data_IF_829128856396
#
_entry.id   IF_829128856396
#
_cell.length_a   1.000
_cell.length_b   1.000
_cell.length_c   1.000
_cell.angle_alpha   90.00
_cell.angle_beta   90.00
_cell.angle_gamma   90.00
#
_symmetry.space_group_name_H-M   'P 1'
#
loop_
_entity.id
_entity.type
_entity.pdbx_description
1 polymer ?
#
# COMPACT_ATOMS: atom_id res chain seq x y z
N UNK A 1 4.11 -0.79 14.62
CA UNK A 1 4.87 0.98 14.50
C UNK A 1 5.24 1.31 13.11
N UNK A 2 4.70 2.73 12.97
CA UNK A 2 4.89 3.18 11.39
C UNK A 2 6.64 3.38 11.50
N UNK A 3 7.41 3.41 10.49
CA UNK A 3 8.61 3.72 9.89
C UNK A 3 8.14 4.48 9.06
N UNK A 4 8.48 5.95 8.53
CA UNK A 4 8.64 7.07 7.60
C UNK A 4 10.36 7.13 7.58
N UNK A 5 10.82 6.96 6.32
CA UNK A 5 12.08 7.57 5.53
C UNK A 5 11.69 9.07 5.65
N UNK A 6 13.17 9.87 5.64
CA UNK A 6 12.55 11.09 4.95
C UNK A 6 12.10 11.19 3.32
N UNK A 7 10.83 12.20 3.31
CA UNK A 7 10.57 12.01 2.13
C UNK A 7 11.06 12.88 1.10
N UNK A 8 11.18 12.39 -0.38
CA UNK A 8 11.88 13.47 -1.18
C UNK A 8 10.51 14.49 -1.51
N UNK A 9 11.15 15.52 -2.37
CA UNK A 9 9.75 16.61 -2.44
C UNK A 9 9.09 16.18 -3.23
N UNK A 10 9.56 15.22 -4.55
CA UNK A 10 8.11 14.72 -5.40
C UNK A 10 8.56 13.41 -5.54
N UNK A 11 7.61 12.74 -5.45
CA UNK A 11 7.95 11.12 -5.74
C UNK A 11 6.89 10.80 -7.08
N UNK A 12 6.96 9.09 -7.65
CA UNK A 12 5.95 8.96 -8.54
C UNK A 12 5.37 7.01 -7.84
N UNK A 13 5.92 6.91 -7.26
CA UNK A 13 5.49 5.96 -7.02
C UNK A 13 5.78 5.84 -5.03
N UNK A 14 4.49 4.84 -4.46
CA UNK A 14 4.46 4.70 -3.18
C UNK A 14 4.43 2.78 -3.04
N UNK A 15 5.31 2.58 -2.30
CA UNK A 15 5.31 1.07 -1.72
C UNK A 15 4.79 0.88 -0.01
N UNK A 16 3.69 0.27 0.05
CA UNK A 16 3.33 -0.57 1.40
C UNK A 16 3.88 -1.87 1.51
N UNK A 17 4.81 -2.37 2.84
CA UNK A 17 5.33 -3.40 2.89
C UNK A 17 4.47 -3.71 4.59
N UNK A 18 3.89 -4.57 4.11
CA UNK A 18 3.37 -4.91 5.43
C UNK A 18 3.89 -6.63 6.07
N UNK A 19 3.73 -6.52 7.25
CA UNK A 19 4.86 -7.81 7.94
C UNK A 19 3.92 -9.04 8.47
N UNK A 20 3.20 -9.13 7.29
CA UNK A 20 1.75 -10.29 7.25
C UNK A 20 1.16 -10.67 5.91
N UNK A 21 0.91 -11.73 5.48
CA UNK A 21 0.55 -12.48 4.29
C UNK A 21 -1.15 -11.56 4.51
N UNK A 22 -1.80 -10.98 3.67
CA UNK A 22 -2.76 -10.59 3.26
C UNK A 22 -3.53 -11.21 2.40
N UNK A 23 -4.80 -11.51 2.22
CA UNK A 23 -5.99 -11.71 1.80
C UNK A 23 -5.83 -10.77 0.84
N UNK A 24 -6.67 -11.21 -0.68
CA UNK A 24 -6.78 -9.83 -1.96
C UNK A 24 -7.88 -9.11 -0.92
N UNK A 25 -8.59 -9.22 -0.01
CA UNK A 25 -9.44 -8.72 0.23
C UNK A 25 -9.11 -7.48 1.34
N UNK A 26 -7.89 -8.07 2.21
CA UNK A 26 -7.13 -6.60 3.16
C UNK A 26 -6.46 -6.25 1.62
N UNK A 27 -6.00 -6.54 0.82
CA UNK A 27 -4.47 -5.63 0.51
C UNK A 27 -5.98 -4.77 -0.48
N UNK A 28 -6.90 -4.92 -0.61
CA UNK A 28 -7.98 -3.89 -1.85
C UNK A 28 -8.59 -3.27 -0.26
N UNK A 29 -8.57 -3.52 0.98
CA UNK A 29 -8.59 -2.87 2.20
C UNK A 29 -7.32 -1.84 2.75
N UNK A 30 -7.01 -2.46 2.36
CA UNK A 30 -5.13 -1.68 2.61
C UNK A 30 -5.33 -0.20 1.77
N UNK A 31 -5.21 -0.93 0.35
CA UNK A 31 -5.27 0.45 -0.90
C UNK A 31 -6.18 1.50 -0.58
N UNK A 32 -7.76 1.02 -0.41
CA UNK A 32 -8.25 1.73 -0.37
C UNK A 32 -8.59 2.81 1.30
N UNK A 33 -7.38 2.66 1.91
CA UNK A 33 -6.93 3.45 3.43
C UNK A 33 -6.16 4.15 3.25
N UNK A 34 -4.98 3.86 2.38
CA UNK A 34 -4.00 4.76 1.51
C UNK A 34 -4.75 5.81 0.42
N UNK A 35 -5.58 5.38 -0.46
CA UNK A 35 -5.89 6.14 -1.47
C UNK A 35 -7.29 6.98 -0.08
N UNK A 36 -7.83 7.03 0.69
CA UNK A 36 -8.91 7.56 1.66
C UNK A 36 -7.99 9.32 2.28
N UNK A 37 -6.76 8.38 2.93
CA UNK A 37 -5.83 9.25 3.59
C UNK A 37 -5.22 10.30 2.42
N UNK A 38 -4.80 9.95 1.29
CA UNK A 38 -4.18 10.87 0.19
C UNK A 38 -5.02 12.01 -0.37
N UNK A 39 -6.54 11.05 -0.55
CA UNK A 39 -7.66 12.03 -0.60
C UNK A 39 -7.48 13.62 -0.46
N UNK A 40 -7.41 13.70 1.32
CA UNK A 40 -7.42 14.85 1.48
C UNK A 40 -6.01 15.95 0.87
N UNK A 41 -4.97 15.29 0.13
CA UNK A 41 -4.64 16.54 -0.34
C UNK A 41 -5.16 16.69 -1.59
N UNK A 42 -5.72 16.42 -2.27
CA UNK A 42 -6.77 16.53 -3.23
C UNK A 42 -5.82 16.87 -4.63
N UNK A 43 -4.90 15.26 -4.55
CA UNK A 43 -3.78 14.87 -5.70
C UNK A 43 -4.51 14.07 -6.27
N UNK A 44 -3.51 13.52 -7.15
CA UNK A 44 -3.91 12.12 -8.03
C UNK A 44 -4.85 11.16 -7.16
N UNK A 45 -5.32 10.41 -8.22
CA UNK A 45 -5.90 9.07 -7.52
C UNK A 45 -4.63 8.20 -7.83
N UNK A 46 -4.70 6.90 -6.48
CA UNK A 46 -3.45 6.09 -7.16
C UNK A 46 -4.05 5.01 -7.90
N UNK A 47 -2.72 4.60 -8.62
CA UNK A 47 -3.17 4.02 -9.90
C UNK A 47 -3.40 2.55 -9.52
N UNK A 48 -3.40 1.59 -10.15
CA UNK A 48 -3.58 0.27 -9.86
C UNK A 48 -2.52 -0.55 -9.45
N UNK A 49 -3.22 -1.44 -8.38
CA UNK A 49 -1.77 -1.66 -7.66
C UNK A 49 -1.15 -3.23 -7.96
N UNK A 50 0.10 -3.11 -7.85
CA UNK A 50 0.93 -4.26 -7.95
C UNK A 50 1.51 -4.70 -6.95
N UNK A 51 0.63 -6.26 -6.63
CA UNK A 51 0.78 -6.75 -5.13
C UNK A 51 2.04 -7.95 -5.43
N UNK A 52 2.70 -8.40 -4.23
CA UNK A 52 3.66 -9.40 -3.88
C UNK A 52 3.71 -10.11 -3.18
N UNK A 53 3.13 -11.09 -2.92
CA UNK A 53 3.48 -12.11 -1.75
C UNK A 53 4.85 -12.60 -1.85
N UNK A 54 5.45 -12.25 -0.54
CA UNK A 54 7.02 -12.45 -0.49
C UNK A 54 7.33 -13.72 0.10
N UNK A 55 8.23 -15.46 -0.08
CA UNK A 55 7.81 -15.97 0.71
C UNK A 55 8.12 -16.20 2.41
N UNK A 56 8.70 -14.90 2.93
CA UNK A 56 8.52 -14.58 4.42
C UNK A 56 7.33 -14.55 4.64
N UNK A 57 6.22 -14.36 3.52
CA UNK A 57 5.18 -13.97 4.52
C UNK A 57 4.73 -12.39 4.30
N UNK A 58 5.52 -11.59 4.13
CA UNK A 58 5.22 -10.35 3.64
C UNK A 58 4.85 -9.76 2.72
N UNK A 59 3.39 -9.17 2.23
CA UNK A 59 2.65 -8.57 1.07
C UNK A 59 3.58 -6.93 0.74
N UNK A 60 3.90 -6.89 -0.16
CA UNK A 60 4.19 -5.56 -0.60
C UNK A 60 3.56 -5.30 -1.71
N UNK A 61 2.80 -3.88 -1.54
CA UNK A 61 1.94 -3.42 -2.35
C UNK A 61 2.19 -1.89 -3.11
N UNK A 62 2.39 -1.58 -4.27
CA UNK A 62 3.05 -0.46 -4.94
C UNK A 62 1.75 -0.16 -6.07
N UNK A 63 1.66 1.19 -5.86
CA UNK A 63 1.35 2.52 -6.37
C UNK A 63 2.03 2.65 -7.29
N UNK A 64 1.55 3.53 -8.35
CA UNK A 64 1.99 5.09 -9.11
C UNK A 64 1.25 5.89 -8.44
N UNK A 65 1.39 6.82 -8.57
CA UNK A 65 1.05 8.00 -7.48
C UNK A 65 1.84 9.47 -7.98
N UNK A 66 1.03 10.10 -8.63
CA UNK A 66 1.50 11.58 -9.47
C UNK A 66 1.98 12.94 -7.94
N UNK A 67 2.89 12.38 -6.99
CA UNK A 67 2.84 13.45 -5.75
C UNK A 67 3.23 15.06 -6.25
N UNK A 68 3.28 15.25 -7.58
CA UNK A 68 3.30 16.47 -8.13
C UNK A 68 1.74 17.29 -8.33
N UNK A 69 0.93 16.51 -8.54
CA UNK A 69 -0.01 16.67 -8.38
C UNK A 69 -1.35 17.05 -6.72
N UNK A 70 -0.52 17.21 -6.06
CA UNK A 70 -1.12 17.12 -4.27
C UNK A 70 -0.60 18.53 -4.20
N UNK A 71 -1.80 18.85 -3.23
CA UNK A 71 -1.74 20.48 -2.89
C UNK A 71 -1.23 20.00 -1.25
N UNK A 72 -0.05 20.75 -0.82
CA UNK A 72 1.00 20.34 0.55
C UNK A 72 0.80 21.43 1.28
N UNK A 73 -0.04 22.39 0.96
CA UNK A 73 -0.30 23.78 1.85
C UNK A 73 -0.33 23.52 3.28
N UNK A 74 -1.67 22.55 3.41
CA UNK A 74 -2.34 22.10 4.63
C UNK A 74 -2.49 20.70 5.38
N UNK A 75 -1.65 19.74 4.55
CA UNK A 75 -1.75 18.81 5.02
C UNK A 75 -0.91 17.62 4.01
N UNK A 76 0.44 17.20 4.75
CA UNK A 76 1.76 16.90 4.41
C UNK A 76 1.35 15.35 4.20
N UNK A 77 2.69 15.09 3.04
CA UNK A 77 2.58 13.71 2.46
C UNK A 77 2.77 12.47 4.26
N UNK A 78 3.71 13.22 5.46
CA UNK A 78 4.12 12.38 6.47
C UNK A 78 2.76 11.76 7.05
N UNK A 79 1.85 13.31 7.27
CA UNK A 79 0.41 12.96 8.07
C UNK A 79 -0.49 12.37 7.02
N UNK A 80 -0.34 12.36 5.42
CA UNK A 80 -0.89 11.18 5.36
C UNK A 80 -0.85 9.92 5.29
N UNK A 81 0.26 9.62 5.50
CA UNK A 81 0.90 8.27 5.50
C UNK A 81 0.57 8.08 6.91
N UNK A 82 1.15 8.66 8.27
CA UNK A 82 0.68 8.17 9.52
C UNK A 82 -1.04 8.27 9.54
N UNK A 83 -2.21 8.72 8.99
CA UNK A 83 -3.28 8.85 8.94
C UNK A 83 -3.82 7.06 8.18
N UNK A 84 -3.10 6.81 7.08
CA UNK A 84 -3.16 5.90 6.24
C UNK A 84 -2.75 4.72 6.85
N UNK A 85 -1.40 4.52 7.86
CA UNK A 85 -1.47 3.81 8.52
C UNK A 85 -2.68 3.45 9.81
N UNK A 86 -3.26 4.25 10.63
CA UNK A 86 -4.05 4.05 11.16
C UNK A 86 -5.16 3.70 10.85
N UNK A 87 -5.63 4.26 9.85
CA UNK A 87 -6.22 3.26 8.28
C UNK A 87 -6.88 2.38 8.14
N UNK A 88 -5.45 1.66 7.62
CA UNK A 88 -5.31 0.62 7.62
C UNK A 88 -5.53 -0.43 8.54
N UNK A 89 -4.85 0.11 9.92
CA UNK A 89 -5.20 -0.82 10.89
C UNK A 89 -6.81 -0.95 11.83
N UNK A 90 -7.26 0.36 11.73
CA UNK A 90 -8.44 0.81 12.43
C UNK A 90 -10.04 0.83 11.56
N UNK A 91 -9.02 1.14 10.57
CA UNK A 91 -10.48 1.63 9.49
C UNK A 91 -10.74 3.21 9.47
N UNK A 92 -11.13 3.38 8.52
CA UNK A 92 -11.67 5.18 8.19
C UNK A 92 -12.12 5.52 9.52
N UNK A 93 -12.24 7.17 9.65
CA UNK A 93 -13.60 7.57 10.68
C UNK A 93 -14.83 7.15 10.41
N UNK A 94 -15.60 6.77 11.54
CA UNK A 94 -17.14 6.66 11.51
C UNK A 94 -17.76 8.03 10.88
N UNK A 95 -18.68 7.73 9.91
CA UNK A 95 -19.31 8.97 9.66
C UNK A 95 -20.38 9.37 10.72
N UNK A 96 -20.21 10.82 10.98
CA UNK A 96 -21.19 11.51 11.94
C UNK A 96 -22.65 11.75 10.64
N UNK A 97 -22.51 12.01 9.89
CA UNK A 97 -24.20 12.53 9.13
C UNK A 97 -24.31 11.18 7.96
N UNK A 98 -25.52 11.28 7.65
CA UNK A 98 -26.30 10.83 6.61
C UNK A 98 -26.44 11.18 5.54
N UNK A 99 -24.88 12.30 5.22
CA UNK A 99 -25.54 13.48 3.80
C UNK A 99 -25.13 12.05 2.78
N UNK A 100 -24.65 10.71 2.67
CA UNK A 100 -24.71 9.79 1.46
C UNK A 100 -25.96 9.18 1.15
N UNK A 101 -26.88 9.40 2.03
CA UNK A 101 -28.28 8.54 1.98
C UNK A 101 -28.67 8.00 3.19
N UNK A 102 -29.47 7.81 3.46
CA UNK A 102 -30.13 6.48 5.10
C UNK A 102 -29.41 5.63 5.10
N UNK A 103 -29.15 5.53 6.46
CA UNK A 103 -27.98 4.70 6.99
C UNK A 103 -26.48 4.75 6.47
N UNK A 104 -26.51 5.80 6.22
CA UNK A 104 -24.49 6.10 6.28
C UNK A 104 -24.07 6.46 7.48
N UNK A 105 -25.07 7.16 8.03
CA UNK A 105 -24.33 7.72 9.70
C UNK A 105 -23.97 6.67 10.57
N UNK A 106 -22.55 6.42 11.39
CA UNK A 106 -22.70 5.34 11.47
C UNK A 106 -21.41 4.20 11.44
N UNK A 107 -21.72 4.44 9.95
CA UNK A 107 -20.51 3.32 8.66
C UNK A 107 -19.51 3.52 8.76
N UNK A 108 -18.46 3.27 8.45
CA UNK A 108 -16.91 3.20 7.75
C UNK A 108 -16.93 3.44 6.46
N UNK A 109 -16.27 4.23 5.82
CA UNK A 109 -16.16 4.55 4.81
C UNK A 109 -14.63 3.00 3.75
N UNK A 110 -14.39 2.58 4.57
CA UNK A 110 -13.21 1.85 4.65
C UNK A 110 -13.11 0.90 6.02
N UNK A 111 -13.07 0.00 6.04
CA UNK A 111 -12.79 -1.43 6.42
C UNK A 111 -11.29 -1.68 7.68
N UNK A 112 -10.92 -1.52 8.55
CA UNK A 112 -9.22 -1.61 9.09
C UNK A 112 -9.28 -3.57 8.66
N UNK A 113 -7.84 -3.31 8.48
CA UNK A 113 -7.51 -4.95 8.40
C UNK A 113 -6.52 -5.79 9.74
N UNK A 114 -6.90 -4.60 10.48
CA UNK A 114 -6.65 -4.69 12.33
C UNK A 114 -4.84 -4.47 12.32
N UNK A 115 -4.96 -5.09 13.52
CA UNK A 115 -2.82 -4.82 13.86
C UNK A 115 -2.04 -5.52 12.68
N UNK A 116 -1.26 -4.37 12.34
CA UNK A 116 0.05 -5.14 11.21
C UNK A 116 1.15 -4.29 11.50
N UNK A 117 2.38 -4.52 11.33
CA UNK A 117 3.24 -3.80 11.12
C UNK A 117 3.67 -3.20 9.49
N UNK A 118 3.25 -1.63 9.38
CA UNK A 118 3.40 -1.09 7.68
C UNK A 118 4.91 -0.33 7.78
N UNK A 119 5.26 -0.18 6.79
CA UNK A 119 6.31 0.39 6.42
C UNK A 119 5.98 0.95 4.95
N UNK A 120 6.18 2.37 5.05
CA UNK A 120 5.55 3.24 3.93
C UNK A 120 6.62 4.19 3.42
N UNK A 121 7.26 3.45 1.92
CA UNK A 121 8.25 4.15 1.50
C UNK A 121 7.85 4.87 -0.08
N UNK A 122 8.40 5.82 -0.67
CA UNK A 122 8.25 6.49 -1.91
C UNK A 122 9.68 6.59 -2.40
N UNK A 123 9.19 6.45 -3.87
CA UNK A 123 10.21 6.35 -5.27
C UNK A 123 9.87 7.32 -6.27
N UNK A 124 10.67 7.65 -6.84
CA UNK A 124 10.59 8.35 -8.31
C UNK A 124 10.71 7.06 -9.42
N UNK A 125 11.61 6.03 -9.40
CA UNK A 125 11.62 5.07 -9.96
C UNK A 125 10.67 4.09 -9.67
N UNK A 126 10.33 3.60 -10.61
CA UNK A 126 9.15 2.10 -10.48
C UNK A 126 10.12 1.19 -10.10
N UNK A 127 9.91 0.46 -9.29
CA UNK A 127 10.36 -0.57 -8.06
C UNK A 127 11.01 -1.49 -9.01
N UNK A 128 11.84 -2.13 -9.11
CA UNK A 128 12.27 -3.38 -10.22
C UNK A 128 11.58 -4.03 -9.86
N UNK A 129 10.70 -5.31 -10.78
CA UNK A 129 10.35 -6.28 -10.64
C UNK A 129 11.39 -6.84 -9.84
N UNK A 130 10.97 -8.06 -8.28
CA UNK A 130 11.94 -9.01 -7.75
C UNK A 130 12.27 -9.61 -8.69
N UNK A 131 13.51 -9.94 -8.71
CA UNK A 131 13.75 -11.57 -9.85
C UNK A 131 13.52 -12.46 -9.15
N UNK A 132 12.19 -13.28 -9.96
CA UNK A 132 11.32 -14.25 -10.58
C UNK A 132 12.85 -14.99 -9.79
N UNK A 133 12.07 -16.14 -9.11
CA UNK A 133 13.34 -17.32 -8.77
C UNK A 133 13.37 -18.11 -9.81
N UNK A 134 15.00 -18.22 -10.03
CA UNK A 134 15.28 -18.92 -11.73
C UNK A 134 14.58 -20.15 -11.56
N UNK A 135 13.60 -20.50 -12.76
CA UNK A 135 12.98 -22.10 -12.14
C UNK A 135 13.87 -23.09 -11.84
N UNK A 136 13.70 -23.48 -10.89
CA UNK A 136 14.87 -24.41 -10.29
C UNK A 136 14.87 -25.60 -10.83
N UNK A 137 15.97 -25.48 -12.27
CA UNK A 137 16.59 -26.44 -12.95
C UNK A 137 16.69 -27.66 -12.77
N UNK A 138 15.43 -28.24 -12.08
CA UNK A 138 15.19 -29.61 -11.66
C UNK A 138 16.16 -30.48 -12.91
N UNK A 139 15.88 -30.29 -14.54
CA UNK A 139 16.83 -30.92 -15.41
C UNK A 139 17.89 -30.81 -15.67
N UNK A 140 18.89 -30.12 -15.03
CA UNK A 140 19.97 -29.65 -15.06
C UNK A 140 20.62 -31.00 -13.92
N UNK A 141 19.82 -32.03 -13.15
CA UNK A 141 20.35 -33.14 -12.38
C UNK A 141 19.93 -34.67 -13.09
N UNK A 142 19.88 -34.58 -13.88
CA UNK A 142 19.18 -35.45 -14.74
C UNK A 142 19.77 -36.17 -15.64
N UNK A 143 20.87 -35.04 -16.51
CA UNK A 143 21.82 -35.55 -17.59
C UNK A 143 23.28 -35.56 -17.08
N UNK A 144 23.53 -35.62 -15.95
CA UNK A 144 25.20 -35.04 -15.68
C UNK A 144 25.68 -36.58 -15.30
N UNK A 145 25.36 -37.71 -15.80
CA UNK A 145 25.56 -38.93 -15.53
C UNK A 145 26.25 -39.57 -16.96
N UNK A 146 27.08 -40.07 -17.71
CA UNK A 146 27.66 -40.63 -19.07
C UNK A 146 28.65 -39.82 -19.67
N UNK A 147 29.65 -39.58 -19.45
CA UNK A 147 31.04 -40.39 -19.96
C UNK A 147 32.42 -40.04 -19.12
#
# INVERSE_FOLDING_TARGET
>A
MLTLNPLPDDFSYITLTLKRHLTFLESISAAAALGYALRRMNGESLGDPQTIVRPDGITVITFFFDSTKCFRNSYSFEEAFQDAATFIQDGSPIRSSNRAGPNTRGTRLVSGIGPVDIEITVSDQEPLPEPQPEPDNAYSRWFGGAL
#
